data_IF_253227694480
#
_entry.id   IF_253227694480
#
_cell.length_a   1.000
_cell.length_b   1.000
_cell.length_c   1.000
_cell.angle_alpha   90.00
_cell.angle_beta   90.00
_cell.angle_gamma   90.00
#
_symmetry.space_group_name_H-M   'P 1'
#
loop_
_entity.id
_entity.type
_entity.pdbx_description
1 polymer ?
#
# COMPACT_ATOMS: atom_id res chain seq x y z
N UNK A 1 -3.90 8.80 -24.68
CA UNK A 1 -3.94 7.82 -23.94
C UNK A 1 -5.10 6.58 -24.04
N UNK A 2 -5.42 5.36 -24.49
CA UNK A 2 -6.67 4.76 -24.04
C UNK A 2 -7.03 4.54 -22.72
N UNK A 3 -8.30 4.34 -22.26
CA UNK A 3 -8.47 4.16 -20.93
C UNK A 3 -7.79 3.38 -19.95
N UNK A 4 -7.33 1.91 -20.49
CA UNK A 4 -6.97 0.96 -20.55
C UNK A 4 -5.03 1.08 -19.88
N UNK A 5 -4.71 1.70 -20.56
CA UNK A 5 -3.15 2.16 -20.55
C UNK A 5 -3.31 3.42 -19.63
N UNK A 6 -3.98 4.00 -19.34
CA UNK A 6 -3.87 5.15 -18.09
C UNK A 6 -4.59 4.93 -16.73
N UNK A 7 -5.23 3.70 -16.96
CA UNK A 7 -5.32 3.25 -15.35
C UNK A 7 -4.59 1.89 -15.15
N UNK A 8 -4.24 1.17 -15.87
CA UNK A 8 -2.44 0.43 -15.62
C UNK A 8 -1.47 0.84 -15.32
N UNK A 9 -0.85 2.27 -15.86
CA UNK A 9 -0.45 3.36 -15.44
C UNK A 9 -0.40 3.94 -13.97
N UNK A 10 -1.76 4.50 -13.98
CA UNK A 10 -2.26 5.04 -12.33
C UNK A 10 -1.70 4.16 -11.75
N UNK A 11 -2.56 2.76 -11.29
CA UNK A 11 -2.33 1.61 -10.42
C UNK A 11 -0.75 1.42 -10.01
N UNK A 12 0.28 1.21 -11.33
CA UNK A 12 1.63 0.84 -11.11
C UNK A 12 2.44 1.82 -10.20
N UNK A 13 1.81 3.25 -10.82
CA UNK A 13 2.57 4.09 -9.82
C UNK A 13 2.33 4.33 -8.43
N UNK A 14 1.29 3.87 -7.97
CA UNK A 14 0.49 4.07 -6.85
C UNK A 14 1.13 3.09 -6.23
N UNK A 15 1.15 1.86 -6.09
CA UNK A 15 1.69 0.69 -5.86
C UNK A 15 3.16 0.97 -5.62
N UNK A 16 4.36 1.55 -6.76
CA UNK A 16 5.47 2.03 -6.35
C UNK A 16 5.73 3.59 -5.28
N UNK A 17 4.97 3.93 -5.40
CA UNK A 17 5.02 5.07 -4.30
C UNK A 17 4.68 4.28 -2.72
N UNK A 18 3.29 3.63 -2.87
CA UNK A 18 3.63 2.73 -1.28
C UNK A 18 4.56 2.04 -1.19
N UNK A 19 5.06 1.11 -2.12
CA UNK A 19 6.27 0.66 -1.58
C UNK A 19 7.43 1.35 -2.07
N UNK A 20 7.95 2.69 -2.09
CA UNK A 20 8.88 3.72 -1.58
C UNK A 20 8.33 3.87 0.13
N UNK A 21 7.66 4.01 0.54
CA UNK A 21 7.27 4.71 1.86
C UNK A 21 7.65 3.47 2.61
N UNK A 22 7.40 1.81 2.36
CA UNK A 22 7.38 1.15 3.17
C UNK A 22 8.76 0.79 3.10
N UNK A 23 9.45 0.84 1.74
CA UNK A 23 11.45 0.47 1.76
C UNK A 23 11.78 1.24 2.63
N UNK A 24 11.15 2.25 3.38
CA UNK A 24 12.00 3.40 4.27
C UNK A 24 11.25 3.64 5.82
N UNK A 25 10.20 2.44 5.94
CA UNK A 25 9.82 2.45 6.84
C UNK A 25 10.49 1.65 8.08
N UNK A 26 9.86 1.40 9.09
CA UNK A 26 10.36 1.01 10.00
C UNK A 26 9.89 -0.63 9.86
N UNK A 27 11.09 -1.56 10.57
CA UNK A 27 10.89 -2.84 10.65
C UNK A 27 9.33 -3.54 10.96
N UNK A 28 8.83 -3.14 12.06
CA UNK A 28 7.29 -3.28 12.57
C UNK A 28 6.30 -2.44 11.48
N UNK A 29 6.92 -1.89 10.40
CA UNK A 29 5.96 -1.50 9.45
C UNK A 29 5.10 -0.28 9.80
N UNK A 30 4.43 0.16 8.94
CA UNK A 30 3.28 1.43 9.45
C UNK A 30 1.65 1.31 8.98
N UNK A 31 1.07 1.96 9.80
CA UNK A 31 0.24 1.86 9.17
C UNK A 31 -0.82 2.04 8.34
N UNK A 32 -2.03 1.89 7.29
CA UNK A 32 -2.87 2.21 6.27
C UNK A 32 -2.90 3.50 6.33
N UNK A 33 -3.63 4.14 7.62
CA UNK A 33 -3.78 5.32 7.66
C UNK A 33 -2.19 6.36 7.49
N UNK A 34 -1.54 5.63 8.11
CA UNK A 34 -0.22 6.89 8.36
C UNK A 34 0.13 6.67 6.77
N UNK A 35 0.52 5.69 5.71
CA UNK A 35 0.89 5.68 4.31
C UNK A 35 -0.14 6.31 4.02
N UNK A 36 -1.48 6.31 3.87
CA UNK A 36 -2.47 7.14 3.40
C UNK A 36 -2.38 9.08 3.80
N UNK A 37 -2.04 9.12 4.79
CA UNK A 37 -1.61 10.38 4.75
C UNK A 37 -0.37 11.16 4.34
N UNK A 38 0.87 9.89 4.19
CA UNK A 38 2.38 10.14 3.88
C UNK A 38 1.98 10.50 1.86
N UNK A 39 1.14 10.17 1.67
CA UNK A 39 0.99 10.01 -0.03
C UNK A 39 -0.21 10.92 -0.49
N UNK A 40 -0.74 11.96 0.55
CA UNK A 40 -1.78 12.43 0.60
C UNK A 40 -2.92 12.25 -0.17
N UNK A 41 -3.44 11.15 -0.28
CA UNK A 41 -4.19 10.29 -0.32
C UNK A 41 -5.25 9.76 0.82
N UNK A 42 -5.46 10.39 1.79
CA UNK A 42 -6.07 9.86 2.94
C UNK A 42 -7.00 10.92 2.68
N UNK A 43 -8.81 10.07 2.59
CA UNK A 43 -10.04 10.28 2.11
C UNK A 43 -10.73 10.72 3.47
N UNK A 44 -10.01 10.10 4.67
CA UNK A 44 -11.15 10.40 5.69
C UNK A 44 -11.66 9.31 6.14
N UNK A 45 -12.42 9.08 7.41
CA UNK A 45 -12.83 8.14 8.43
C UNK A 45 -14.57 8.39 8.10
N UNK A 46 -15.20 8.30 7.31
CA UNK A 46 -16.42 8.13 7.06
C UNK A 46 -16.75 6.88 6.74
N UNK A 47 -17.03 6.05 7.68
CA UNK A 47 -17.21 4.03 7.49
C UNK A 47 -16.74 3.82 6.39
N UNK A 48 -15.39 4.02 6.23
CA UNK A 48 -15.43 2.46 5.15
C UNK A 48 -15.32 3.47 3.70
N UNK A 49 -15.68 3.90 3.25
CA UNK A 49 -15.67 4.30 2.02
C UNK A 49 -14.82 5.20 1.46
N UNK A 50 -13.48 5.49 2.22
CA UNK A 50 -12.47 6.05 1.73
C UNK A 50 -10.77 5.10 1.67
N UNK A 51 -10.86 3.57 1.52
CA UNK A 51 -9.95 3.24 1.79
C UNK A 51 -8.73 3.18 0.72
N UNK A 52 -8.44 3.86 -0.46
CA UNK A 52 -7.92 3.53 -1.69
C UNK A 52 -6.36 3.00 -1.12
N UNK A 53 -5.86 2.92 -0.20
CA UNK A 53 -4.68 2.78 -0.03
C UNK A 53 -4.82 1.31 0.47
N UNK A 54 -6.36 0.46 1.41
CA UNK A 54 -6.22 -1.09 1.74
C UNK A 54 -6.16 -2.06 0.38
N UNK A 55 -7.32 -1.16 -0.46
CA UNK A 55 -7.31 -1.95 -1.63
C UNK A 55 -6.08 -2.12 -2.26
N UNK A 56 -5.12 -1.19 -2.49
CA UNK A 56 -3.88 -0.92 -3.06
C UNK A 56 -3.06 -2.38 -2.41
N UNK A 57 -3.05 -2.25 -0.78
CA UNK A 57 -1.83 -2.93 -0.14
C UNK A 57 -2.41 -4.42 0.00
N UNK A 58 -4.19 -4.61 -0.28
CA UNK A 58 -4.63 -5.96 -0.57
C UNK A 58 -4.51 -6.20 -1.50
N UNK A 59 -3.86 -6.01 -2.62
CA UNK A 59 -3.88 -6.20 -4.17
C UNK A 59 -2.16 -7.06 -3.97
N UNK A 60 -1.29 -5.77 -2.94
CA UNK A 60 0.14 -5.74 -2.91
C UNK A 60 0.42 -7.34 -2.63
N UNK A 61 -0.17 -7.84 -1.24
CA UNK A 61 -0.05 -8.55 -0.59
C UNK A 61 -0.43 -9.75 -1.14
N UNK A 62 -1.31 -10.12 -2.38
CA UNK A 62 -1.85 -11.06 -3.08
C UNK A 62 -0.58 -10.92 -3.84
N UNK A 63 -0.20 -9.80 -4.25
CA UNK A 63 1.21 -10.40 -5.39
C UNK A 63 2.56 -11.05 -4.80
N UNK A 64 2.57 -10.99 -3.35
CA UNK A 64 3.52 -11.04 -2.52
C UNK A 64 4.59 -10.24 -2.47
N UNK A 65 4.13 -8.48 -2.56
CA UNK A 65 5.02 -7.59 -2.30
C UNK A 65 5.25 -6.98 -1.05
N UNK A 66 3.77 -7.27 0.00
CA UNK A 66 3.43 -6.46 1.45
C UNK A 66 2.64 -7.56 2.13
N UNK A 67 2.99 -7.36 3.23
CA UNK A 67 2.38 -8.37 4.27
C UNK A 67 1.82 -7.67 5.20
N UNK A 68 0.66 -7.77 5.70
CA UNK A 68 0.12 -7.04 6.91
C UNK A 68 0.24 -7.91 8.17
N UNK A 69 0.58 -7.41 9.46
CA UNK A 69 0.88 -7.88 10.97
C UNK A 69 -0.88 -7.96 11.48
N UNK A 70 -1.28 -8.73 11.46
CA UNK A 70 -2.32 -8.99 11.70
C UNK A 70 -3.01 -8.75 13.10
N UNK A 71 -1.88 -8.16 14.21
CA UNK A 71 -2.06 -7.55 15.44
C UNK A 71 -2.12 -6.21 15.16
N UNK A 72 -1.10 -5.76 14.96
CA UNK A 72 -0.09 -4.24 15.10
C UNK A 72 -1.14 -3.99 14.02
N UNK A 73 -1.90 -4.33 12.78
CA UNK A 73 -2.10 -4.05 11.99
C UNK A 73 -1.13 -2.94 11.01
N UNK A 74 0.09 -3.26 10.93
CA UNK A 74 0.97 -2.36 10.12
C UNK A 74 1.42 -3.41 9.03
N UNK A 75 1.94 -2.51 7.67
CA UNK A 75 1.92 -3.24 6.44
C UNK A 75 3.19 -3.08 6.79
N UNK A 76 4.32 -3.93 6.05
CA UNK A 76 5.74 -3.65 5.69
C UNK A 76 5.85 -4.23 4.50
N UNK A 77 7.28 -4.07 3.80
CA UNK A 77 7.75 -5.20 2.62
C UNK A 77 7.88 -6.84 2.93
N UNK A 78 7.13 -7.97 2.29
CA UNK A 78 7.56 -8.81 2.07
C UNK A 78 8.95 -9.30 1.97
N UNK A 79 9.77 -9.40 3.29
CA UNK A 79 11.16 -10.40 2.99
C UNK A 79 10.58 -11.87 2.90
N UNK A 80 12.12 -12.33 1.31
CA UNK A 80 12.29 -12.72 1.16
C UNK A 80 13.46 -13.73 1.26
N UNK A 81 13.39 -14.62 2.83
CA UNK A 81 14.81 -15.32 2.36
C UNK A 81 15.62 -15.07 2.13
N UNK A 82 17.05 -14.70 1.35
CA UNK A 82 17.93 -15.06 0.37
C UNK A 82 18.51 -16.28 0.18
N UNK A 83 17.82 -17.42 -0.75
CA UNK A 83 18.35 -18.95 -0.72
C UNK A 83 19.94 -18.90 -0.84
#
# INVERSE_FOLDING_TARGET
>A
MEPYFLAQTAIAQLKSAIHQVLSRAPEQGVKNVDIGRILGIYMGHVEHEGHIPRTLLAIMEAEGVVEQDKETKTWRLRSYPQS
#
